data_IF_398891410024
#
_entry.id   IF_398891410024
#
_cell.length_a   1.000
_cell.length_b   1.000
_cell.length_c   1.000
_cell.angle_alpha   90.00
_cell.angle_beta   90.00
_cell.angle_gamma   90.00
#
_symmetry.space_group_name_H-M   'P 1'
#
loop_
_entity.id
_entity.type
_entity.pdbx_description
1 polymer ?
#
# COMPACT_ATOMS: atom_id res chain seq x y z
N UNK A 1 17.22 -1.82 14.21
CA UNK A 1 16.91 -1.91 12.95
C UNK A 1 17.62 -1.11 11.76
N UNK A 2 17.82 -0.90 10.48
CA UNK A 2 18.25 0.06 10.09
C UNK A 2 17.23 1.12 9.15
N UNK A 3 17.21 2.25 8.80
CA UNK A 3 15.87 3.03 8.75
C UNK A 3 15.57 2.81 7.26
N UNK A 4 14.66 3.25 6.55
CA UNK A 4 14.27 3.22 5.10
C UNK A 4 15.48 3.93 4.37
N UNK A 5 16.19 5.00 4.73
CA UNK A 5 16.63 6.09 4.14
C UNK A 5 18.33 4.99 3.69
N UNK A 6 18.53 4.09 4.85
CA UNK A 6 19.57 3.33 4.87
C UNK A 6 19.32 1.85 3.83
N UNK A 7 18.37 1.26 3.69
CA UNK A 7 18.06 0.22 2.67
C UNK A 7 17.54 1.26 1.49
N UNK A 8 16.79 2.45 1.18
CA UNK A 8 16.98 2.90 0.00
C UNK A 8 18.61 2.94 -0.77
N UNK A 9 19.75 3.34 0.03
CA UNK A 9 21.33 4.05 0.03
C UNK A 9 21.81 2.40 -1.00
N UNK A 10 21.26 1.79 -0.63
CA UNK A 10 21.68 0.12 -0.96
C UNK A 10 21.10 -0.40 -1.69
N UNK A 11 20.25 -0.05 -2.17
CA UNK A 11 19.45 -0.12 -3.46
C UNK A 11 19.78 0.62 -4.61
N UNK A 12 20.49 2.28 -4.41
CA UNK A 12 21.36 2.59 -5.45
C UNK A 12 22.79 2.54 -5.84
N UNK A 13 23.32 1.57 -4.44
CA UNK A 13 25.10 1.32 -4.44
C UNK A 13 24.56 0.32 -5.33
N UNK A 14 25.67 0.39 -5.97
CA UNK A 14 25.75 -0.52 -7.45
C UNK A 14 27.09 -1.51 -7.62
N UNK A 15 27.83 -1.32 -5.88
CA UNK A 15 28.88 -2.26 -5.75
C UNK A 15 28.40 -3.52 -5.54
N UNK A 16 26.82 -3.44 -4.77
CA UNK A 16 26.29 -4.63 -4.34
C UNK A 16 25.39 -5.62 -5.82
N UNK A 17 25.36 -6.46 -5.51
CA UNK A 17 24.68 -8.10 -6.65
C UNK A 17 23.14 -7.29 -6.96
N UNK A 18 22.54 -7.54 -8.05
CA UNK A 18 21.36 -7.04 -8.25
C UNK A 18 20.52 -7.94 -6.52
N UNK A 19 20.58 -8.80 -6.13
CA UNK A 19 19.82 -9.83 -5.22
C UNK A 19 20.16 -8.75 -4.20
N UNK A 20 20.87 -8.68 -3.57
CA UNK A 20 21.03 -7.53 -2.47
C UNK A 20 20.43 -6.40 -2.09
N UNK A 21 20.63 -5.66 -3.48
CA UNK A 21 20.08 -4.24 -3.92
C UNK A 21 17.99 -4.63 -3.87
N UNK A 22 17.71 -5.89 -4.29
CA UNK A 22 15.89 -6.23 -4.04
C UNK A 22 15.94 -6.83 -2.94
N UNK A 23 16.95 -7.18 -2.10
CA UNK A 23 16.37 -7.61 -0.69
C UNK A 23 16.14 -6.26 0.23
N UNK A 24 17.60 -5.03 -0.06
CA UNK A 24 16.95 -3.90 0.30
C UNK A 24 15.67 -3.03 -0.25
N UNK A 25 15.32 -3.49 -1.33
CA UNK A 25 13.99 -2.75 -1.86
C UNK A 25 12.31 -3.14 -0.86
N UNK A 26 12.96 -4.62 -0.89
CA UNK A 26 11.56 -5.49 0.08
C UNK A 26 12.01 -4.90 1.52
N UNK A 27 13.08 -4.68 2.30
CA UNK A 27 12.83 -3.85 3.84
C UNK A 27 12.47 -2.39 3.27
N UNK A 28 12.25 -1.87 2.34
CA UNK A 28 11.70 -0.55 2.16
C UNK A 28 10.12 -0.72 1.97
N UNK A 29 9.73 -2.07 0.99
CA UNK A 29 8.34 -2.28 1.58
C UNK A 29 7.48 -2.54 2.43
N UNK A 30 8.65 -3.27 3.44
CA UNK A 30 8.14 -3.63 4.56
C UNK A 30 7.67 -2.57 5.76
N UNK A 31 8.89 -1.32 5.56
CA UNK A 31 9.15 0.02 5.95
C UNK A 31 7.57 0.74 5.48
N UNK A 32 7.09 0.73 4.56
CA UNK A 32 6.09 1.09 3.80
C UNK A 32 5.37 0.82 2.70
N UNK A 33 3.87 0.31 3.03
CA UNK A 33 3.25 -0.52 2.11
C UNK A 33 1.83 -0.06 2.24
N UNK A 34 1.49 1.56 1.07
CA UNK A 34 0.33 1.99 1.36
C UNK A 34 -0.72 1.09 0.78
N UNK A 35 -0.57 -0.17 0.00
CA UNK A 35 -1.69 -1.36 -0.09
C UNK A 35 -1.57 -2.39 0.05
N UNK A 36 -0.41 -2.44 1.12
CA UNK A 36 -0.04 -3.32 2.23
C UNK A 36 0.98 -4.37 1.01
N UNK A 37 2.10 -5.26 2.24
CA UNK A 37 3.38 -5.32 1.65
C UNK A 37 3.12 -6.08 0.22
N UNK A 38 2.24 -7.14 -0.01
CA UNK A 38 1.99 -7.67 -1.18
C UNK A 38 1.48 -7.17 -2.54
N UNK A 39 0.35 -6.45 -2.33
CA UNK A 39 -0.07 -5.64 -3.58
C UNK A 39 1.41 -4.62 -3.54
N UNK A 40 1.40 -3.87 -2.57
CA UNK A 40 2.79 -2.70 -2.83
C UNK A 40 4.20 -3.14 -3.62
N UNK A 41 4.61 -4.53 -3.59
CA UNK A 41 5.61 -5.07 -4.21
C UNK A 41 5.02 -5.43 -5.42
N UNK A 42 3.83 -5.92 -5.44
CA UNK A 42 3.39 -6.21 -6.62
C UNK A 42 3.45 -5.09 -7.86
N UNK A 43 2.90 -4.25 -7.44
CA UNK A 43 2.83 -2.84 -7.74
C UNK A 43 3.72 -2.11 -8.36
N UNK A 44 4.72 -2.53 -7.34
CA UNK A 44 6.26 -1.85 -7.80
C UNK A 44 6.93 -2.53 -8.77
N UNK A 45 6.64 -4.21 -8.89
CA UNK A 45 7.44 -5.31 -9.93
C UNK A 45 6.72 -4.99 -11.22
N UNK A 46 5.51 -4.46 -11.31
CA UNK A 46 4.84 -4.33 -12.55
C UNK A 46 5.33 -2.98 -12.76
N UNK A 47 5.04 -1.71 -12.00
CA UNK A 47 5.01 -0.46 -12.65
C UNK A 47 6.88 0.08 -13.02
N UNK A 48 7.55 -0.58 -11.90
CA UNK A 48 9.34 -0.29 -12.37
C UNK A 48 9.44 -1.46 -12.91
N UNK A 49 8.85 -2.30 -13.90
CA UNK A 49 9.27 -3.38 -14.90
C UNK A 49 9.96 -4.46 -14.25
N UNK A 50 10.31 -4.37 -13.07
CA UNK A 50 11.28 -5.00 -12.64
C UNK A 50 11.48 -6.80 -13.16
N UNK A 51 12.49 -7.46 -13.54
CA UNK A 51 12.55 -8.51 -14.22
C UNK A 51 12.75 -9.64 -13.21
N UNK A 52 12.65 -10.83 -13.57
CA UNK A 52 12.51 -12.13 -13.28
C UNK A 52 14.88 -12.27 -12.71
N UNK A 53 14.87 -11.87 -13.94
CA UNK A 53 16.63 -11.91 -13.94
C UNK A 53 16.74 -10.62 -13.62
N UNK A 54 17.33 -10.12 -12.09
CA UNK A 54 17.88 -8.71 -11.71
C UNK A 54 18.71 -8.48 -12.62
N UNK A 55 19.60 -9.07 -13.14
CA UNK A 55 20.93 -8.72 -13.63
C UNK A 55 20.48 -8.15 -14.99
N UNK A 56 19.51 -8.47 -15.60
CA UNK A 56 19.25 -7.79 -16.70
C UNK A 56 18.41 -6.59 -16.78
N UNK A 57 18.36 -5.90 -15.82
CA UNK A 57 17.78 -4.32 -15.54
C UNK A 57 18.24 -3.96 -14.16
N UNK A 58 19.04 -3.77 -13.36
CA UNK A 58 18.90 -3.60 -11.85
C UNK A 58 18.50 -2.45 -11.68
N UNK A 59 18.62 -0.99 -12.90
CA UNK A 59 18.02 0.32 -12.32
C UNK A 59 16.67 -0.33 -12.53
N UNK A 60 15.56 -0.93 -12.90
CA UNK A 60 14.69 -1.08 -12.51
C UNK A 60 14.29 -1.27 -10.99
N UNK A 61 15.26 -1.41 -10.21
CA UNK A 61 15.05 -1.41 -8.53
C UNK A 61 15.24 -0.12 -8.09
N UNK A 62 16.24 0.58 -8.73
CA UNK A 62 16.21 1.81 -8.26
C UNK A 62 14.68 3.24 -8.64
N UNK A 63 13.96 2.79 -10.05
CA UNK A 63 12.72 3.02 -10.26
C UNK A 63 11.93 2.57 -9.17
N UNK A 64 11.54 1.52 -8.62
CA UNK A 64 10.43 1.39 -7.67
C UNK A 64 10.90 2.06 -6.65
N UNK A 65 12.28 1.72 -6.00
CA UNK A 65 12.57 2.54 -4.50
C UNK A 65 11.85 4.21 -4.71
N UNK A 66 12.47 4.75 -5.41
CA UNK A 66 12.29 6.36 -5.78
C UNK A 66 10.51 6.33 -5.96
N UNK A 67 9.99 5.48 -6.75
CA UNK A 67 8.35 5.60 -6.49
C UNK A 67 7.93 5.52 -4.98
N UNK A 68 8.26 4.39 -4.71
CA UNK A 68 7.88 4.29 -2.83
C UNK A 68 8.34 5.64 -2.24
N UNK A 69 9.30 6.07 -2.33
CA UNK A 69 10.33 7.51 -1.60
C UNK A 69 9.54 8.40 -1.54
N UNK A 70 9.00 8.45 -2.81
CA UNK A 70 8.31 9.77 -3.44
C UNK A 70 7.14 9.55 -2.69
N UNK A 71 6.52 8.38 -2.26
CA UNK A 71 4.73 8.23 -1.76
C UNK A 71 5.50 8.14 -0.19
N UNK A 72 6.55 7.84 0.42
CA UNK A 72 6.59 7.97 1.35
C UNK A 72 6.47 9.46 2.31
N UNK A 73 7.39 9.99 1.34
CA UNK A 73 7.71 11.85 2.17
C UNK A 73 6.24 12.48 1.86
N UNK A 74 5.59 11.88 1.24
CA UNK A 74 4.12 12.97 1.01
C UNK A 74 3.42 11.95 2.56
N UNK A 75 3.40 11.19 2.59
CA UNK A 75 2.75 10.48 3.92
C UNK A 75 3.57 11.12 4.83
N UNK A 76 4.70 11.22 5.06
CA UNK A 76 5.43 11.83 6.23
C UNK A 76 4.83 13.42 6.47
N UNK A 77 5.12 14.08 5.62
CA UNK A 77 5.06 14.83 5.82
C UNK A 77 3.45 15.59 6.42
N UNK A 78 2.59 15.05 5.41
CA UNK A 78 0.98 14.91 6.26
C UNK A 78 1.05 14.47 7.84
N UNK A 79 1.60 13.22 8.13
CA UNK A 79 2.16 12.91 9.11
C UNK A 79 2.49 13.43 10.41
N UNK A 80 3.37 14.13 10.61
CA UNK A 80 4.25 15.53 10.94
C UNK A 80 3.22 17.01 11.01
N UNK A 81 2.02 17.01 10.12
CA UNK A 81 1.19 17.87 10.27
C UNK A 81 0.21 17.46 10.99
N UNK A 82 -0.20 16.30 11.05
CA UNK A 82 -1.19 15.71 12.31
C UNK A 82 -0.66 15.78 13.58
N UNK A 83 0.57 14.96 13.93
CA UNK A 83 1.01 15.00 15.30
C UNK A 83 1.10 16.61 15.44
N UNK A 84 1.32 17.27 14.86
CA UNK A 84 1.13 18.59 15.47
C UNK A 84 -0.06 18.98 15.47
N UNK A 85 -1.15 18.93 14.75
CA UNK A 85 -2.52 19.25 14.95
C UNK A 85 -2.67 18.94 16.31
N UNK A 86 -3.01 17.22 16.30
CA UNK A 86 -3.22 16.27 17.26
C UNK A 86 -2.75 16.93 18.66
N UNK A 87 -1.15 17.26 18.86
CA UNK A 87 -1.20 18.07 19.99
C UNK A 87 -1.34 19.42 20.60
N UNK A 88 -1.57 19.96 19.46
CA UNK A 88 -2.43 21.33 20.19
C UNK A 88 -3.76 20.86 20.56
N UNK A 89 -4.44 19.92 19.70
CA UNK A 89 -5.93 19.71 20.08
C UNK A 89 -6.06 19.61 21.63
N UNK A 90 -5.01 18.33 21.57
CA UNK A 90 -4.63 17.81 22.95
C UNK A 90 -4.99 18.50 24.13
N UNK A 91 -3.74 19.65 23.80
CA UNK A 91 -3.62 20.70 24.90
C UNK A 91 -5.02 21.38 25.51
N UNK A 92 -5.66 22.13 24.24
CA UNK A 92 -6.91 22.22 24.17
C UNK A 92 -7.95 21.23 24.37
N UNK A 93 -7.95 19.99 25.76
CA UNK A 93 -8.76 19.45 25.67
C UNK A 93 -9.33 18.54 25.21
N UNK A 94 -8.99 18.63 23.18
CA UNK A 94 -9.93 17.66 22.78
C UNK A 94 -9.23 16.43 22.36
N UNK A 95 -10.03 15.18 23.28
CA UNK A 95 -9.40 13.76 23.22
C UNK A 95 -9.46 13.19 22.15
N UNK A 96 -11.03 13.32 21.28
CA UNK A 96 -11.21 12.47 20.39
C UNK A 96 -10.78 13.14 18.96
N UNK A 97 -10.44 12.15 18.18
CA UNK A 97 -10.10 12.64 16.59
C UNK A 97 -10.91 12.86 15.76
N UNK A 98 -10.83 14.15 14.74
CA UNK A 98 -11.73 14.77 14.13
C UNK A 98 -12.54 13.20 12.83
N UNK A 99 -13.93 12.87 12.89
CA UNK A 99 -14.08 11.95 11.98
C UNK A 99 -13.24 11.92 10.65
N UNK A 100 -12.68 13.08 10.00
CA UNK A 100 -12.15 12.76 8.87
C UNK A 100 -10.84 11.95 8.76
N UNK A 101 -10.06 11.64 10.60
CA UNK A 101 -8.91 11.33 11.06
C UNK A 101 -9.10 9.51 10.73
N UNK A 102 -10.45 9.29 10.83
CA UNK A 102 -10.60 8.05 11.34
C UNK A 102 -10.56 6.90 10.49
N UNK A 103 -9.82 7.51 9.03
CA UNK A 103 -9.63 6.60 7.82
C UNK A 103 -7.42 6.13 8.46
N UNK A 104 -6.79 6.55 8.97
CA UNK A 104 -5.93 6.95 9.34
C UNK A 104 -5.39 5.84 10.35
N UNK A 105 -6.75 4.96 10.97
CA UNK A 105 -6.52 4.35 12.14
C UNK A 105 -7.15 2.85 12.08
N UNK A 106 -6.94 2.90 10.22
CA UNK A 106 -7.79 1.12 9.77
C UNK A 106 -6.37 0.45 9.53
N UNK A 107 -6.71 -0.86 10.22
CA UNK A 107 -5.64 -1.83 11.11
C UNK A 107 -4.70 -2.43 9.92
N UNK A 108 -4.95 -1.89 8.91
CA UNK A 108 -3.63 -2.64 7.65
C UNK A 108 -2.83 -1.76 7.29
N UNK A 109 -3.22 -0.95 6.04
CA UNK A 109 -2.88 -0.24 5.44
C UNK A 109 -3.88 0.97 5.13
N UNK A 110 -3.53 2.42 5.04
CA UNK A 110 -4.78 3.58 4.26
C UNK A 110 -5.53 3.42 2.74
N UNK A 111 -4.44 2.53 2.01
CA UNK A 111 -5.25 1.98 1.20
C UNK A 111 -5.10 0.30 0.72
N UNK A 112 -5.34 -0.19 1.80
CA UNK A 112 -5.05 -1.99 1.58
C UNK A 112 -5.98 -2.46 0.83
N UNK A 113 -4.77 -3.35 -0.03
CA UNK A 113 -5.59 -4.17 -1.62
C UNK A 113 -5.01 -5.57 -1.05
N UNK A 114 -6.06 -6.28 -0.29
CA UNK A 114 -5.79 -8.03 -0.03
C UNK A 114 -5.53 -8.70 -1.02
N UNK A 115 -6.19 -8.29 -2.13
CA UNK A 115 -5.54 -8.93 -3.44
C UNK A 115 -4.44 -8.31 -3.96
N UNK A 116 -3.27 -8.88 -4.09
CA UNK A 116 -2.04 -8.55 -5.01
C UNK A 116 -2.32 -7.79 -6.27
N UNK A 117 -3.21 -8.90 -7.14
CA UNK A 117 -3.55 -8.13 -8.19
C UNK A 117 -4.33 -7.61 -8.89
N UNK A 118 -5.07 -6.95 -7.70
CA UNK A 118 -6.10 -5.97 -7.83
C UNK A 118 -6.02 -4.94 -6.51
N UNK A 119 -5.28 -4.05 -7.48
CA UNK A 119 -4.52 -2.73 -6.48
C UNK A 119 -4.97 -1.62 -8.07
N UNK A 120 -4.50 -0.22 -7.37
CA UNK A 120 -4.83 0.56 -8.30
C UNK A 120 -2.96 0.64 -9.14
N UNK A 121 -3.00 1.12 -10.68
CA UNK A 121 -1.99 1.04 -11.57
C UNK A 121 -1.44 2.22 -11.79
N UNK A 122 -1.62 3.88 -11.13
CA UNK A 122 -1.25 4.99 -11.21
C UNK A 122 0.07 4.91 -9.95
N UNK A 123 0.81 5.92 -10.62
CA UNK A 123 1.88 6.01 -9.19
C UNK A 123 1.80 5.81 -8.04
N UNK A 124 2.22 5.42 -6.89
CA UNK A 124 2.28 5.55 -5.58
C UNK A 124 2.02 7.02 -5.11
N UNK A 125 3.02 7.95 -5.46
CA UNK A 125 2.99 9.37 -4.82
C UNK A 125 1.23 10.43 -5.55
N UNK A 126 0.59 9.48 -6.58
CA UNK A 126 -0.10 10.02 -6.86
C UNK A 126 -1.74 9.97 -6.22
N UNK A 127 -1.76 8.16 -5.67
CA UNK A 127 -2.61 7.42 -4.70
C UNK A 127 -2.51 7.92 -3.71
N UNK A 128 -1.47 8.29 -3.27
CA UNK A 128 -0.80 8.71 -1.87
C UNK A 128 -1.45 10.19 -1.55
N UNK A 129 -1.67 10.63 -2.68
CA UNK A 129 -1.91 12.52 -2.46
C UNK A 129 -3.28 12.14 -2.98
N UNK A 130 -4.44 11.80 -3.04
CA UNK A 130 -5.78 11.45 -3.63
C UNK A 130 -6.07 10.80 -2.59
N UNK A 131 -5.40 10.42 -1.54
CA UNK A 131 -6.08 9.38 -0.01
C UNK A 131 -6.09 10.16 0.61
N UNK A 132 -4.79 11.50 0.80
CA UNK A 132 -4.14 12.33 1.82
C UNK A 132 -5.71 13.49 1.95
N UNK A 133 -6.22 13.63 0.77
CA UNK A 133 -6.79 14.91 -0.29
C UNK A 133 -8.36 14.12 0.03
N UNK A 134 -8.71 13.43 0.43
CA UNK A 134 -9.80 12.58 0.24
C UNK A 134 -10.85 13.34 1.74
N UNK A 135 -12.45 13.93 0.94
CA UNK A 135 -13.06 14.45 1.79
C UNK A 135 -13.43 13.77 2.81
N UNK A 136 -13.88 14.38 4.04
CA UNK A 136 -14.35 12.98 4.72
C UNK A 136 -16.08 13.12 4.07
N UNK A 137 -17.10 12.03 3.48
CA UNK A 137 -17.79 11.71 3.04
C UNK A 137 -18.73 12.62 3.20
N UNK A 138 -20.35 13.84 2.47
CA UNK A 138 -20.96 14.46 3.35
C UNK A 138 -22.07 12.99 3.74
N UNK A 139 -22.81 13.41 4.65
CA UNK A 139 -23.94 12.52 4.97
C UNK A 139 -24.97 12.85 3.99
N UNK A 140 -25.15 11.81 3.46
CA UNK A 140 -26.17 10.66 2.51
C UNK A 140 -25.65 10.62 0.92
N UNK A 141 -24.27 11.30 1.12
CA UNK A 141 -23.17 11.28 -0.42
C UNK A 141 -23.38 9.78 -0.69
N UNK A 142 -23.60 9.31 -2.01
CA UNK A 142 -23.11 7.38 -2.51
C UNK A 142 -21.45 7.64 -1.96
N UNK A 143 -21.51 6.48 -1.20
CA UNK A 143 -20.03 6.16 -1.16
C UNK A 143 -19.03 6.17 -2.02
N UNK A 144 -18.21 7.06 -2.81
CA UNK A 144 -16.93 6.91 -4.08
C UNK A 144 -16.09 6.55 -2.98
N UNK A 145 -14.78 6.24 -3.88
CA UNK A 145 -13.63 5.31 -3.39
C UNK A 145 -13.07 6.93 -3.42
N UNK A 146 -11.99 6.88 -2.16
CA UNK A 146 -11.36 7.81 -1.89
C UNK A 146 -10.20 8.11 -2.86
N UNK A 147 -9.47 6.48 -3.10
CA UNK A 147 -8.43 6.53 -3.85
C UNK A 147 -8.56 6.53 -5.46
N UNK A 148 -9.53 6.13 -6.62
CA UNK A 148 -9.76 5.96 -7.86
C UNK A 148 -10.90 6.92 -8.00
N UNK A 149 -11.69 7.58 -6.67
CA UNK A 149 -13.29 8.52 -7.24
C UNK A 149 -13.93 7.67 -7.81
N UNK A 150 -14.12 6.62 -7.74
CA UNK A 150 -15.11 5.55 -9.08
C UNK A 150 -16.32 4.89 -7.64
N UNK A 151 -17.37 5.50 -8.46
CA UNK A 151 -18.91 5.20 -8.10
C UNK A 151 -18.97 3.58 -8.44
N UNK A 152 -18.20 2.73 -9.14
CA UNK A 152 -18.64 1.85 -9.86
C UNK A 152 -18.88 0.86 -8.80
N UNK A 153 -19.37 0.86 -7.35
CA UNK A 153 -19.27 -0.45 -6.48
C UNK A 153 -18.56 -1.07 -6.12
N UNK A 154 -18.98 -2.27 -4.83
CA UNK A 154 -17.82 -3.22 -4.54
C UNK A 154 -18.24 -4.41 -5.46
N UNK A 155 -17.04 -5.24 -5.35
CA UNK A 155 -16.82 -6.76 -5.52
C UNK A 155 -16.99 -7.28 -4.30
N UNK A 156 -17.11 -8.56 -4.23
CA UNK A 156 -16.82 -9.23 -2.90
C UNK A 156 -15.54 -10.02 -3.12
N UNK A 157 -14.64 -10.06 -2.55
CA UNK A 157 -13.40 -10.70 -2.27
C UNK A 157 -12.89 -11.43 -0.78
N UNK A 158 -12.29 -12.86 -1.08
CA UNK A 158 -12.14 -13.82 0.28
C UNK A 158 -11.17 -14.15 0.33
N UNK A 159 -9.99 -13.95 1.50
CA UNK A 159 -9.32 -14.31 1.95
C UNK A 159 -8.98 -15.22 2.78
N UNK A 160 -9.84 -15.94 2.83
CA UNK A 160 -9.63 -17.17 3.65
C UNK A 160 -10.09 -16.88 5.14
N UNK A 161 -10.13 -15.47 5.48
CA UNK A 161 -9.91 -15.29 7.21
C UNK A 161 -11.25 -14.40 6.56
N UNK A 162 -11.09 -13.28 5.54
CA UNK A 162 -11.98 -12.07 6.00
C UNK A 162 -12.67 -12.39 4.80
N UNK A 163 -13.81 -11.82 4.50
CA UNK A 163 -14.72 -11.38 3.13
C UNK A 163 -14.38 -9.75 3.42
N UNK A 164 -13.91 -9.85 2.07
CA UNK A 164 -13.91 -7.97 1.94
C UNK A 164 -14.79 -7.43 0.68
N UNK A 165 -15.51 -6.41 0.78
CA UNK A 165 -15.62 -5.49 -0.27
C UNK A 165 -14.88 -4.57 -0.62
N UNK A 166 -14.35 -4.82 -1.98
CA UNK A 166 -13.23 -3.95 -2.86
C UNK A 166 -13.76 -3.28 -3.77
N UNK A 167 -13.34 -1.62 -3.61
CA UNK A 167 -13.66 -1.40 -5.27
C UNK A 167 -13.65 -1.95 -5.94
N UNK A 168 -14.58 -1.88 -6.96
CA UNK A 168 -15.09 -2.21 -8.48
C UNK A 168 -13.69 -2.05 -8.96
N UNK A 169 -13.06 -0.70 -9.11
CA UNK A 169 -12.53 -0.12 -9.94
C UNK A 169 -10.77 -0.16 -9.71
N UNK A 170 -10.37 -0.68 -8.71
CA UNK A 170 -9.14 -0.09 -8.02
C UNK A 170 -8.59 -0.93 -7.00
N UNK A 171 -9.89 -2.25 -6.61
CA UNK A 171 -9.26 -3.16 -5.53
C UNK A 171 -9.21 -2.56 -4.16
N UNK A 172 -9.24 -1.63 -3.75
CA UNK A 172 -8.89 -0.68 -2.26
C UNK A 172 -9.93 -1.49 -1.52
N UNK A 173 -9.87 -1.95 -0.67
CA UNK A 173 -10.92 -2.41 0.47
C UNK A 173 -11.40 -1.24 1.45
N UNK A 174 -12.79 -1.39 0.78
CA UNK A 174 -13.80 -0.64 1.49
C UNK A 174 -14.53 -0.73 3.24
N UNK A 175 -14.86 -2.29 2.57
CA UNK A 175 -15.33 -3.08 4.16
C UNK A 175 -14.85 -4.71 4.70
N UNK A 176 -14.48 -4.95 5.81
CA UNK A 176 -14.15 -6.26 5.70
C UNK A 176 -14.72 -7.31 6.72
N UNK A 177 -15.16 -8.33 6.94
CA UNK A 177 -15.75 -9.13 8.05
C UNK A 177 -14.64 -10.12 7.76
N UNK A 178 -14.99 -10.44 9.39
CA UNK A 178 -14.49 -11.79 9.50
C UNK A 178 -15.13 -12.84 9.02
N UNK A 179 -14.25 -13.75 8.64
CA UNK A 179 -15.40 -15.49 8.17
C UNK A 179 -14.72 -16.46 9.14
N UNK A 180 -15.19 -18.13 9.31
CA UNK A 180 -14.56 -19.29 9.33
C UNK A 180 -13.44 -19.27 8.21
N UNK A 181 -12.64 -20.18 9.09
CA UNK A 181 -11.37 -20.11 8.77
C UNK A 181 -11.49 -21.55 7.22
N UNK A 182 -10.77 -20.37 5.62
CA UNK A 182 -11.22 -21.54 4.39
C UNK A 182 -9.83 -21.62 4.01
N UNK A 183 -9.35 -22.71 4.46
CA UNK A 183 -8.05 -23.41 4.20
C UNK A 183 -7.45 -23.67 2.56
N UNK A 184 -8.54 -24.15 1.97
CA UNK A 184 -8.60 -24.12 0.64
C UNK A 184 -7.87 -22.70 -0.07
N UNK A 185 -9.11 -21.60 0.17
CA UNK A 185 -8.25 -20.71 -0.46
C UNK A 185 -6.94 -19.71 -0.03
N UNK A 186 -7.04 -20.21 1.26
CA UNK A 186 -5.49 -19.90 2.05
C UNK A 186 -4.78 -20.76 1.49
N UNK A 187 -4.85 -21.87 0.99
CA UNK A 187 -3.15 -22.64 0.34
C UNK A 187 -3.40 -21.85 -1.36
N UNK A 188 -4.36 -21.79 -2.10
CA UNK A 188 -4.81 -21.53 -3.51
C UNK A 188 -3.91 -19.68 -3.41
N UNK A 189 -4.27 -19.35 -2.27
CA UNK A 189 -3.49 -17.66 -2.60
C UNK A 189 -2.24 -17.75 -2.11
N UNK A 190 -1.60 -18.82 -1.10
CA UNK A 190 -0.23 -18.99 -0.88
C UNK A 190 0.57 -18.98 -1.65
N UNK A 191 -0.01 -19.78 -3.01
CA UNK A 191 0.54 -20.73 -4.17
C UNK A 191 0.48 -19.75 -4.82
N UNK A 192 -0.41 -18.86 -5.43
CA UNK A 192 -0.38 -17.53 -6.23
C UNK A 192 0.70 -16.34 -5.94
N UNK A 193 0.37 -16.01 -4.39
CA UNK A 193 1.79 -15.45 -4.02
C UNK A 193 3.33 -15.83 -4.22
N UNK A 194 3.06 -17.22 -4.45
CA UNK A 194 4.78 -17.70 -4.84
C UNK A 194 5.02 -17.79 -5.61
N UNK A 195 3.95 -17.66 -6.68
CA UNK A 195 4.52 -17.06 -8.22
C UNK A 195 4.97 -15.71 -8.74
N UNK A 196 3.96 -14.92 -8.05
CA UNK A 196 4.10 -13.57 -7.96
C UNK A 196 5.61 -12.94 -7.24
N UNK A 197 5.75 -13.57 -6.29
CA UNK A 197 7.23 -13.39 -5.04
C UNK A 197 9.08 -13.94 -6.47
N UNK A 198 8.19 -15.21 -6.90
CA UNK A 198 9.10 -15.52 -7.82
C UNK A 198 9.19 -15.16 -9.06
N UNK A 199 8.59 -13.96 -9.69
CA UNK A 199 8.17 -13.57 -10.56
C UNK A 199 7.70 -14.20 -11.55
N UNK A 200 7.58 -15.78 -11.89
CA UNK A 200 7.22 -16.46 -12.73
C UNK A 200 6.00 -16.77 -13.60
N UNK A 201 5.06 -14.95 -12.67
CA UNK A 201 3.66 -15.21 -13.30
C UNK A 201 3.75 -14.04 -14.50
#
# INVERSE_FOLDING_TARGET
>A
MSSFATHRQRVHDTGRSARARHAALRTCVADFAPFGFRATYHHLCHRARIPAELAADPASLVRAVEELHAARRLWLADEAAFVARRRREKAAGMRRPAPGDRWRYRAHAPAYCPDPEFHPTEPLPTVVRRLLAAPVPAAGAPPRCPVCGSGAGTVRWHSGHFRYLLCAGCGVSRDAQPTEVDRAVLAAREERWREVWRRTA
#
